data_IF_649009140044
#
_entry.id   IF_649009140044
#
_cell.length_a   1.000
_cell.length_b   1.000
_cell.length_c   1.000
_cell.angle_alpha   90.00
_cell.angle_beta   90.00
_cell.angle_gamma   90.00
#
_symmetry.space_group_name_H-M   'P 1'
#
loop_
_entity.id
_entity.type
_entity.pdbx_description
1 polymer ?
#
# COMPACT_ATOMS: atom_id res chain seq x y z
N UNK A 1 3.74 26.26 16.14
CA UNK A 1 3.37 26.55 14.28
C UNK A 1 2.82 25.06 14.03
N UNK A 2 1.41 25.06 13.87
CA UNK A 2 0.38 23.96 13.66
C UNK A 2 1.01 23.33 12.07
N UNK A 3 1.75 22.34 12.25
CA UNK A 3 1.88 21.72 10.55
C UNK A 3 0.60 22.04 10.00
N UNK A 4 0.74 22.01 8.86
CA UNK A 4 0.05 22.01 7.83
C UNK A 4 -0.34 20.29 7.34
N UNK A 5 -2.05 20.81 7.96
CA UNK A 5 -2.82 19.31 7.99
C UNK A 5 -2.11 18.32 7.53
N UNK A 6 -2.54 18.28 6.05
CA UNK A 6 -1.51 17.56 5.15
C UNK A 6 -0.24 16.50 5.44
N UNK A 7 0.05 17.35 6.24
CA UNK A 7 1.73 16.83 6.45
C UNK A 7 1.83 15.33 7.45
N UNK A 8 0.26 14.62 7.98
CA UNK A 8 -0.30 13.92 8.36
C UNK A 8 -0.50 12.86 7.44
N UNK A 9 -0.49 12.94 6.00
CA UNK A 9 -0.59 11.54 5.31
C UNK A 9 1.15 11.77 4.98
N UNK A 10 2.23 10.97 4.55
CA UNK A 10 3.64 10.59 4.64
C UNK A 10 3.71 10.83 2.49
N UNK A 11 2.93 10.44 1.99
CA UNK A 11 2.51 10.04 0.40
C UNK A 11 3.04 11.81 0.32
N UNK A 12 2.18 13.02 0.60
CA UNK A 12 1.98 13.90 0.62
C UNK A 12 3.31 14.70 0.53
N UNK A 13 3.62 14.49 1.97
CA UNK A 13 5.19 14.76 2.45
C UNK A 13 6.30 14.44 1.70
N UNK A 14 6.38 13.22 1.45
CA UNK A 14 7.45 12.23 0.45
C UNK A 14 7.03 13.21 -1.14
N UNK A 15 5.91 13.20 -1.52
CA UNK A 15 5.72 14.07 -3.16
C UNK A 15 6.22 15.70 -3.00
N UNK A 16 5.63 16.38 -1.46
CA UNK A 16 6.14 17.44 -1.32
C UNK A 16 8.18 17.82 -1.16
N UNK A 17 8.51 16.70 -0.56
CA UNK A 17 9.87 16.86 -0.33
C UNK A 17 10.50 16.38 -1.69
N UNK A 18 10.34 15.81 -2.49
CA UNK A 18 11.03 15.36 -3.48
C UNK A 18 10.87 16.83 -4.72
N UNK A 19 9.56 17.20 -4.59
CA UNK A 19 9.53 18.57 -5.31
C UNK A 19 10.26 19.27 -5.32
N UNK A 20 10.17 19.79 -3.38
CA UNK A 20 10.91 21.14 -3.39
C UNK A 20 12.22 21.36 -2.81
N UNK A 21 12.42 19.87 -2.15
CA UNK A 21 14.27 19.18 -2.08
C UNK A 21 14.81 19.56 -3.02
N UNK A 22 14.45 18.10 -3.79
CA UNK A 22 15.26 17.70 -5.16
C UNK A 22 15.00 17.66 -6.56
N UNK A 23 14.04 18.92 -6.29
CA UNK A 23 13.49 19.16 -7.32
C UNK A 23 13.04 18.05 -8.85
N UNK A 24 12.58 17.12 -8.24
CA UNK A 24 12.02 15.49 -8.63
C UNK A 24 10.80 15.58 -8.52
N UNK A 25 10.35 14.59 -9.82
CA UNK A 25 8.56 14.25 -10.09
C UNK A 25 8.99 12.82 -9.37
N UNK A 26 8.08 11.96 -8.40
CA UNK A 26 7.73 10.46 -8.36
C UNK A 26 6.48 10.17 -9.02
N UNK A 27 8.19 8.57 -10.02
CA UNK A 27 7.21 8.17 -10.63
C UNK A 27 6.36 7.32 -10.09
N UNK A 28 6.77 6.21 -8.92
CA UNK A 28 6.87 5.01 -8.21
C UNK A 28 7.30 5.42 -6.91
N UNK A 29 6.80 4.84 -5.90
CA UNK A 29 7.05 3.87 -4.56
C UNK A 29 6.64 2.87 -3.98
N UNK A 30 7.54 2.49 -2.93
CA UNK A 30 6.96 1.14 -2.73
C UNK A 30 7.56 1.29 -1.05
N UNK A 31 6.39 0.72 -0.24
CA UNK A 31 7.57 0.86 1.22
C UNK A 31 8.45 -0.96 1.23
N UNK A 32 9.44 -0.47 1.72
CA UNK A 32 10.25 -1.74 2.08
C UNK A 32 10.63 -2.00 3.61
N UNK A 33 10.67 -1.23 4.01
CA UNK A 33 10.44 -1.44 5.77
C UNK A 33 8.94 -2.66 6.40
N UNK A 34 9.97 -3.28 7.31
CA UNK A 34 8.54 -4.10 8.22
C UNK A 34 7.71 -3.62 9.14
N UNK A 35 8.39 -1.87 9.00
CA UNK A 35 8.11 -1.22 10.71
C UNK A 35 6.85 0.19 10.13
N UNK A 36 5.92 0.87 10.88
CA UNK A 36 5.35 1.62 10.33
C UNK A 36 5.99 3.01 10.41
N UNK A 37 6.61 2.90 11.59
CA UNK A 37 7.69 4.18 12.06
C UNK A 37 8.94 3.90 13.16
N UNK A 38 10.22 3.81 12.36
CA UNK A 38 10.11 4.49 11.06
C UNK A 38 9.79 3.49 9.81
N UNK A 39 8.92 4.52 8.64
CA UNK A 39 8.82 3.89 7.43
C UNK A 39 9.73 4.10 6.30
N UNK A 40 10.43 2.83 5.53
CA UNK A 40 11.42 3.25 4.75
C UNK A 40 10.65 2.86 3.84
N UNK A 41 10.90 3.90 2.41
CA UNK A 41 10.24 3.89 1.30
C UNK A 41 11.49 3.67 0.04
N UNK A 42 11.72 2.87 -1.45
CA UNK A 42 12.00 2.85 -2.49
C UNK A 42 11.24 3.73 -3.40
N UNK A 43 11.90 5.01 -3.44
CA UNK A 43 11.25 5.95 -4.48
C UNK A 43 11.80 5.93 -5.82
N UNK A 44 10.94 5.72 -6.91
CA UNK A 44 11.87 6.24 -8.29
C UNK A 44 11.22 7.41 -9.27
N UNK A 45 12.09 7.80 -9.34
CA UNK A 45 11.74 9.29 -10.51
C UNK A 45 11.40 9.09 -11.73
N UNK A 46 10.97 10.27 -11.98
CA UNK A 46 10.85 9.93 -13.55
C UNK A 46 11.99 10.05 -14.68
N UNK A 47 13.35 10.91 -13.97
CA UNK A 47 14.26 10.69 -14.36
C UNK A 47 15.16 8.89 -14.45
N UNK A 48 14.26 8.41 -14.18
CA UNK A 48 14.83 6.94 -13.39
C UNK A 48 15.99 6.48 -12.31
N UNK A 49 15.88 7.78 -11.76
CA UNK A 49 16.70 7.81 -10.69
C UNK A 49 16.13 6.82 -8.99
N UNK A 50 16.41 6.22 -8.52
CA UNK A 50 16.06 5.67 -7.39
C UNK A 50 16.43 6.09 -6.09
N UNK A 51 15.68 6.27 -4.69
CA UNK A 51 16.31 6.94 -3.53
C UNK A 51 15.42 5.64 -2.71
N UNK A 52 16.47 5.66 -1.34
CA UNK A 52 15.80 4.88 -0.31
C UNK A 52 15.51 6.28 0.85
N UNK A 53 14.44 5.91 1.11
CA UNK A 53 13.91 7.55 2.24
C UNK A 53 13.41 6.98 3.31
N UNK A 54 13.78 6.90 4.22
CA UNK A 54 13.29 6.70 5.63
C UNK A 54 12.14 7.67 6.34
N UNK A 55 10.79 7.95 6.25
CA UNK A 55 10.25 8.65 6.76
C UNK A 55 9.52 8.38 8.35
N UNK A 56 9.69 9.21 9.31
CA UNK A 56 9.07 8.99 10.37
C UNK A 56 7.80 10.01 10.92
N UNK A 57 7.00 8.95 11.49
CA UNK A 57 5.76 9.94 11.74
C UNK A 57 6.31 10.30 13.62
N UNK A 58 6.13 11.69 14.18
CA UNK A 58 6.35 12.52 14.80
C UNK A 58 4.92 12.13 16.09
N UNK A 59 4.75 11.64 17.33
CA UNK A 59 3.68 11.72 17.47
C UNK A 59 3.59 12.89 18.76
N UNK A 60 4.66 13.08 19.18
CA UNK A 60 4.36 15.09 19.84
C UNK A 60 4.44 15.98 18.65
N UNK A 61 4.28 15.97 17.91
CA UNK A 61 3.63 16.53 16.88
C UNK A 61 2.78 16.69 15.69
N UNK A 62 1.66 16.45 16.41
CA UNK A 62 0.35 16.57 15.63
C UNK A 62 0.21 15.41 14.87
N UNK A 63 1.03 14.11 14.91
CA UNK A 63 0.97 12.74 14.10
C UNK A 63 1.98 13.40 12.31
N UNK A 64 2.66 14.36 12.43
CA UNK A 64 3.52 14.72 11.14
C UNK A 64 4.33 13.34 10.65
N UNK A 65 4.21 13.62 9.38
CA UNK A 65 5.44 12.44 8.93
C UNK A 65 6.91 13.76 8.49
N UNK A 66 7.97 13.31 8.42
CA UNK A 66 9.02 13.91 8.33
C UNK A 66 9.96 13.38 7.38
N UNK A 67 10.61 13.31 6.82
CA UNK A 67 11.58 12.55 6.16
C UNK A 67 13.14 12.80 6.85
N UNK A 68 13.53 11.31 7.35
CA UNK A 68 14.55 11.28 8.08
C UNK A 68 15.78 11.82 7.32
N UNK A 69 15.76 10.42 6.77
CA UNK A 69 17.13 9.65 5.77
C UNK A 69 16.65 10.13 4.49
N UNK A 70 17.74 9.95 3.55
CA UNK A 70 17.77 9.59 2.09
C UNK A 70 18.70 9.39 1.85
N UNK A 71 18.88 8.26 1.10
CA UNK A 71 20.10 7.47 0.28
C UNK A 71 19.82 7.87 -0.78
N UNK A 72 20.67 8.81 -1.61
CA UNK A 72 21.13 8.19 -3.01
C UNK A 72 21.14 6.66 -3.38
N UNK A 73 20.56 5.84 -3.74
CA UNK A 73 20.38 4.22 -3.91
C UNK A 73 20.87 4.46 -5.51
N UNK A 74 21.76 4.81 -5.62
CA UNK A 74 22.64 4.19 -7.00
C UNK A 74 22.43 2.60 -6.84
N UNK A 75 21.42 1.95 -7.01
CA UNK A 75 21.49 0.67 -7.75
C UNK A 75 21.38 0.84 -8.79
N UNK A 76 22.30 0.24 -9.61
CA UNK A 76 22.25 -0.37 -11.00
C UNK A 76 20.94 -0.79 -11.33
N UNK A 77 19.95 -0.43 -11.67
CA UNK A 77 18.29 -0.49 -12.13
C UNK A 77 18.95 -1.12 -13.09
N UNK A 78 18.74 -3.42 -12.95
CA UNK A 78 18.56 -4.42 -12.98
C UNK A 78 16.80 -3.94 -13.42
N UNK A 79 16.28 -4.59 -14.89
CA UNK A 79 15.11 -4.09 -15.26
C UNK A 79 14.11 -4.46 -14.39
N UNK A 80 13.55 -3.23 -14.07
CA UNK A 80 12.59 -2.23 -13.22
C UNK A 80 10.74 -3.62 -13.54
N UNK A 81 10.63 -4.54 -13.06
CA UNK A 81 9.67 -4.91 -12.41
C UNK A 81 9.33 -5.06 -11.09
N UNK A 82 9.64 -4.26 -10.06
CA UNK A 82 9.54 -5.16 -8.75
C UNK A 82 8.61 -5.08 -7.60
N UNK A 83 7.26 -5.05 -8.31
CA UNK A 83 5.97 -5.22 -7.83
C UNK A 83 5.62 -6.13 -8.82
N UNK A 84 5.11 -7.38 -7.67
CA UNK A 84 4.79 -9.05 -8.57
C UNK A 84 2.92 -8.69 -8.27
N UNK A 85 2.73 -7.37 -8.50
CA UNK A 85 1.25 -7.15 -8.29
C UNK A 85 0.79 -5.95 -8.87
N UNK A 86 -0.39 -5.40 -8.59
CA UNK A 86 -1.03 -4.36 -9.00
C UNK A 86 -2.09 -4.18 -8.82
N UNK A 87 -2.38 -2.91 -7.60
CA UNK A 87 -3.23 -2.10 -6.84
C UNK A 87 -4.13 -1.61 -8.49
N UNK A 88 -5.64 -2.27 -7.80
CA UNK A 88 -6.89 -1.52 -9.21
C UNK A 88 -8.22 -1.21 -7.92
N UNK A 89 -8.23 0.15 -8.79
CA UNK A 89 -9.76 0.07 -8.40
C UNK A 89 -10.13 -0.14 -8.76
N UNK A 90 -12.07 -0.61 -8.31
CA UNK A 90 -12.70 -1.49 -8.41
C UNK A 90 -13.39 -1.43 -10.26
N UNK A 91 -13.28 0.02 -10.73
CA UNK A 91 -13.74 0.48 -12.06
C UNK A 91 -12.47 0.05 -13.22
N UNK A 92 -11.53 -0.07 -12.63
CA UNK A 92 -10.16 -0.45 -13.24
C UNK A 92 -10.05 -2.39 -13.46
N UNK A 93 -10.87 -2.94 -12.70
CA UNK A 93 -10.82 -4.24 -12.34
C UNK A 93 -11.45 -4.75 -13.92
N UNK A 94 -11.22 -5.79 -14.62
CA UNK A 94 -12.00 -6.62 -16.04
C UNK A 94 -13.63 -7.09 -15.10
N UNK A 95 -14.88 -7.13 -16.25
CA UNK A 95 -15.82 -6.51 -16.18
C UNK A 95 -16.65 -8.33 -15.42
N UNK A 96 -15.98 -9.47 -15.70
CA UNK A 96 -16.09 -10.63 -14.71
C UNK A 96 -15.37 -10.51 -13.16
N UNK A 97 -14.55 -10.05 -13.15
CA UNK A 97 -13.60 -9.41 -11.81
C UNK A 97 -14.64 -8.57 -10.81
N UNK A 98 -15.25 -7.33 -11.82
CA UNK A 98 -15.92 -6.69 -11.17
C UNK A 98 -17.51 -7.37 -10.82
N UNK A 99 -17.80 -8.35 -11.69
CA UNK A 99 -19.37 -8.93 -11.11
C UNK A 99 -19.06 -9.79 -9.95
N UNK A 100 -17.89 -10.46 -9.81
CA UNK A 100 -17.10 -11.13 -8.61
C UNK A 100 -17.26 -10.21 -7.25
N UNK A 101 -16.70 -9.50 -7.64
CA UNK A 101 -16.43 -8.28 -6.45
C UNK A 101 -17.80 -7.11 -6.10
N UNK A 102 -18.73 -7.27 -6.79
CA UNK A 102 -19.93 -6.82 -6.46
C UNK A 102 -20.31 -7.08 -5.21
N UNK A 103 -20.98 -8.52 -5.30
CA UNK A 103 -21.60 -9.04 -4.04
C UNK A 103 -20.63 -8.83 -2.84
N UNK A 104 -19.53 -9.37 -3.19
CA UNK A 104 -18.28 -9.40 -1.86
C UNK A 104 -18.04 -7.92 -0.89
N UNK A 105 -18.17 -7.03 -1.80
CA UNK A 105 -18.24 -5.27 -1.30
C UNK A 105 -19.36 -5.05 -0.43
N UNK A 106 -20.62 -5.59 -1.14
CA UNK A 106 -21.59 -5.18 -0.52
C UNK A 106 -22.23 -6.35 0.55
N UNK A 107 -21.45 -7.31 0.92
CA UNK A 107 -21.65 -8.16 2.31
C UNK A 107 -20.83 -7.10 3.44
N UNK A 108 -21.52 -7.43 4.60
CA UNK A 108 -20.60 -7.00 6.21
C UNK A 108 -19.57 -7.40 6.61
N UNK A 109 -19.09 -6.81 7.07
CA UNK A 109 -17.67 -7.68 7.78
C UNK A 109 -16.24 -7.78 6.92
N UNK A 110 -15.35 -8.40 7.41
CA UNK A 110 -14.48 -9.01 7.49
C UNK A 110 -14.08 -10.03 6.02
N UNK A 111 -14.10 -9.66 4.86
CA UNK A 111 -13.55 -10.55 3.73
C UNK A 111 -12.12 -10.92 3.15
N UNK A 112 -11.79 -11.75 2.77
CA UNK A 112 -10.40 -12.16 1.83
C UNK A 112 -10.81 -13.54 0.84
N UNK A 113 -10.89 -12.77 -0.54
CA UNK A 113 -11.18 -13.40 -1.41
C UNK A 113 -10.42 -13.07 -2.26
N UNK A 114 -10.29 -14.69 -3.53
CA UNK A 114 -9.28 -14.61 -4.75
C UNK A 114 -10.17 -14.88 -5.46
N UNK A 115 -9.77 -14.53 -7.05
CA UNK A 115 -10.71 -15.00 -8.14
C UNK A 115 -9.51 -15.16 -9.29
N UNK A 116 -9.36 -16.29 -9.97
CA UNK A 116 -8.42 -16.34 -11.11
C UNK A 116 -9.50 -15.70 -12.58
N UNK A 117 -9.21 -14.72 -13.22
CA UNK A 117 -9.17 -14.82 -14.29
C UNK A 117 -8.29 -14.41 -15.80
N UNK A 118 -8.33 -15.02 -16.37
CA UNK A 118 -7.41 -15.42 -17.27
C UNK A 118 -6.40 -15.95 -16.85
N UNK A 119 -5.01 -14.77 -16.95
CA UNK A 119 -3.64 -15.02 -16.82
C UNK A 119 -3.14 -15.05 -15.23
N UNK A 120 -4.24 -14.01 -14.62
CA UNK A 120 -4.12 -13.31 -13.45
C UNK A 120 -4.96 -13.87 -12.20
N UNK A 121 -4.38 -13.58 -10.83
CA UNK A 121 -4.93 -13.95 -9.83
C UNK A 121 -5.58 -12.60 -9.22
N UNK A 122 -6.72 -12.37 -8.73
CA UNK A 122 -7.13 -11.13 -7.93
C UNK A 122 -7.44 -11.67 -6.84
N UNK A 123 -6.72 -10.60 -5.69
CA UNK A 123 -7.34 -10.70 -4.29
C UNK A 123 -7.98 -9.81 -3.66
N UNK A 124 -9.23 -9.94 -2.84
CA UNK A 124 -9.73 -8.53 -2.64
C UNK A 124 -9.59 -8.86 -1.03
N UNK A 125 -8.96 -8.25 -0.36
CA UNK A 125 -9.24 -8.03 1.28
C UNK A 125 -9.69 -6.81 1.76
N UNK A 126 -10.90 -7.01 2.50
CA UNK A 126 -11.93 -5.98 2.41
C UNK A 126 -11.91 -6.03 4.24
N UNK A 127 -12.21 -4.44 4.35
CA UNK A 127 -12.15 -4.56 6.02
C UNK A 127 -14.20 -4.96 7.04
N UNK A 128 -13.79 -4.69 8.27
CA UNK A 128 -14.85 -4.66 8.53
C UNK A 128 -16.36 -3.76 7.67
N UNK A 129 -17.55 -3.67 7.82
CA UNK A 129 -18.25 -2.20 7.74
C UNK A 129 -18.04 -0.89 8.71
N UNK A 130 -17.36 -1.15 10.03
CA UNK A 130 -16.98 0.00 11.22
C UNK A 130 -15.65 0.99 10.07
N UNK A 131 -16.26 2.38 10.41
CA UNK A 131 -15.84 3.45 9.43
C UNK A 131 -14.59 4.07 10.08
N UNK A 132 -13.56 2.86 10.76
CA UNK A 132 -12.29 2.57 11.71
C UNK A 132 -11.64 1.87 11.05
N UNK A 133 -12.06 0.71 10.75
CA UNK A 133 -11.22 -0.56 9.90
C UNK A 133 -10.74 0.24 8.69
N UNK A 134 -9.14 0.05 8.62
CA UNK A 134 -8.77 0.07 7.40
C UNK A 134 -7.62 -0.75 7.18
N UNK A 135 -6.80 -1.11 6.13
CA UNK A 135 -6.55 -2.26 5.24
C UNK A 135 -5.01 -1.21 4.32
N UNK A 136 -4.21 -2.27 4.14
CA UNK A 136 -2.63 -1.80 3.60
C UNK A 136 -1.99 -2.86 3.14
N UNK A 137 -2.18 -3.24 2.26
CA UNK A 137 -1.00 -4.53 1.20
C UNK A 137 -0.05 -4.17 1.71
N UNK A 138 0.79 -5.02 2.30
CA UNK A 138 2.64 -5.06 2.14
C UNK A 138 3.33 -5.30 1.05
N UNK A 139 2.96 -6.74 0.80
CA UNK A 139 3.55 -7.80 0.25
C UNK A 139 2.74 -8.57 -0.75
N UNK A 140 2.89 -8.99 -2.11
CA UNK A 140 2.40 -10.44 -2.61
C UNK A 140 3.34 -11.18 -3.14
N UNK A 141 3.84 -12.13 -2.75
CA UNK A 141 4.73 -12.97 -3.24
C UNK A 141 4.15 -14.01 -3.45
N UNK A 142 5.17 -14.59 -5.06
CA UNK A 142 4.71 -15.73 -5.40
C UNK A 142 5.70 -17.14 -5.42
N UNK A 143 5.53 -17.96 -4.77
CA UNK A 143 6.90 -19.35 -4.02
C UNK A 143 6.07 -20.72 -4.46
N UNK A 144 6.94 -21.01 -5.07
CA UNK A 144 6.44 -22.52 -5.23
C UNK A 144 4.44 -22.84 -5.75
N UNK A 145 4.37 -22.13 -6.54
CA UNK A 145 2.73 -22.00 -7.33
C UNK A 145 1.93 -21.71 -5.60
N UNK A 146 2.38 -20.75 -4.79
CA UNK A 146 1.54 -20.23 -3.70
C UNK A 146 1.67 -19.40 -3.66
N UNK A 147 0.30 -18.56 -3.46
CA UNK A 147 0.40 -17.13 -3.35
C UNK A 147 0.63 -16.62 -1.88
N UNK A 148 1.64 -15.54 -1.24
CA UNK A 148 0.96 -15.19 -0.08
C UNK A 148 0.98 -13.29 -0.46
N UNK A 149 0.02 -13.17 0.55
CA UNK A 149 -0.44 -11.54 0.53
C UNK A 149 -0.29 -11.26 1.95
N UNK A 150 0.71 -9.99 1.70
CA UNK A 150 0.89 -10.08 3.69
C UNK A 150 0.46 -8.62 3.76
N UNK A 151 -0.57 -8.23 4.68
CA UNK A 151 -1.29 -7.23 5.01
C UNK A 151 -1.18 -6.51 6.83
N UNK A 152 -1.24 -5.33 6.44
CA UNK A 152 -2.30 -4.78 7.73
C UNK A 152 -3.17 -4.02 7.83
N UNK A 153 -3.69 -4.12 8.89
CA UNK A 153 -4.99 -3.68 9.79
C UNK A 153 -4.69 -2.27 10.47
N UNK A 154 -5.53 -1.53 10.31
CA UNK A 154 -5.16 -0.32 11.09
C UNK A 154 -6.77 0.22 11.65
N UNK A 155 -6.85 0.35 13.53
CA UNK A 155 -7.68 1.10 13.74
C UNK A 155 -7.57 1.99 14.10
N UNK A 156 -8.61 3.28 13.21
CA UNK A 156 -8.84 4.63 13.13
C UNK A 156 -9.64 5.34 14.06
N UNK A 157 -10.21 4.47 15.34
CA UNK A 157 -11.34 4.60 16.01
C UNK A 157 -11.25 6.08 16.64
N UNK A 158 -9.74 6.84 17.16
CA UNK A 158 -9.67 8.11 17.14
C UNK A 158 -9.05 9.10 16.13
N UNK A 159 -8.83 8.93 14.88
CA UNK A 159 -8.44 9.64 13.96
C UNK A 159 -9.77 10.50 13.87
N UNK A 160 -9.94 11.72 13.29
CA UNK A 160 -10.97 12.51 12.69
C UNK A 160 -10.81 12.54 10.90
N UNK A 161 -9.92 12.18 10.65
CA UNK A 161 -9.62 11.92 9.13
C UNK A 161 -10.11 10.45 8.86
N UNK A 162 -11.45 10.53 8.22
CA UNK A 162 -11.66 8.89 7.35
C UNK A 162 -11.33 8.58 6.08
N UNK A 163 -10.28 9.89 5.97
CA UNK A 163 -9.93 9.81 4.01
C UNK A 163 -8.84 8.82 4.25
N UNK A 164 -8.41 8.33 5.45
CA UNK A 164 -7.44 7.44 5.39
C UNK A 164 -7.49 5.69 5.22
N UNK A 165 -8.60 6.02 5.80
CA UNK A 165 -9.16 4.67 5.71
C UNK A 165 -9.81 4.08 4.62
N UNK A 166 -8.81 2.64 4.26
CA UNK A 166 -9.27 2.15 2.92
C UNK A 166 -10.48 1.14 3.12
N UNK A 167 -11.95 1.09 3.24
CA UNK A 167 -12.53 -0.08 2.91
C UNK A 167 -12.41 -1.37 2.42
N UNK A 168 -11.45 -1.32 1.48
CA UNK A 168 -10.73 -2.50 0.84
C UNK A 168 -9.58 -2.35 0.04
N UNK A 169 -8.58 -3.56 -0.02
CA UNK A 169 -7.78 -3.51 -1.09
C UNK A 169 -8.05 -4.70 -2.31
N UNK A 170 -7.60 -4.19 -3.38
CA UNK A 170 -7.78 -5.46 -4.59
C UNK A 170 -7.03 -5.00 -5.45
N UNK A 171 -5.84 -6.35 -5.50
CA UNK A 171 -4.45 -6.59 -6.46
C UNK A 171 -5.15 -7.36 -7.64
N UNK A 172 -4.07 -7.37 -8.40
CA UNK A 172 -4.10 -8.29 -9.89
C UNK A 172 -2.22 -8.59 -9.61
N UNK A 173 -1.88 -10.51 -9.44
CA UNK A 173 -1.30 -10.86 -9.72
C UNK A 173 -1.05 -11.23 -11.19
N UNK A 174 -0.17 -11.62 -11.67
CA UNK A 174 -0.29 -11.84 -12.62
C UNK A 174 0.48 -13.50 -12.80
N UNK A 175 -0.23 -14.12 -12.24
CA UNK A 175 0.17 -15.77 -11.90
C UNK A 175 -1.58 -16.07 -12.20
N UNK A 176 -1.19 -17.78 -12.68
CA UNK A 176 -2.90 -18.24 -12.92
C UNK A 176 -2.76 -19.55 -12.30
N UNK A 177 -4.06 -19.93 -11.76
CA UNK A 177 -5.39 -20.61 -11.68
C UNK A 177 -4.55 -21.68 -11.05
N UNK A 178 -3.60 -22.06 -10.12
CA UNK A 178 -3.26 -22.98 -10.09
C UNK A 178 -2.94 -22.88 -8.35
N UNK A 179 -2.44 -21.70 -7.77
CA UNK A 179 -2.51 -21.20 -6.65
C UNK A 179 -3.03 -21.01 -5.31
N UNK A 180 -2.64 -21.54 -4.08
CA UNK A 180 -3.24 -21.05 -3.12
C UNK A 180 -2.41 -20.05 -2.61
N UNK A 181 -3.90 -19.02 -2.12
CA UNK A 181 -3.64 -17.61 -1.57
C UNK A 181 -3.68 -18.00 -0.09
N UNK A 182 -2.65 -18.05 0.28
CA UNK A 182 -2.38 -17.58 1.60
C UNK A 182 -2.38 -16.02 2.11
N UNK A 183 -3.45 -15.82 3.57
CA UNK A 183 -3.10 -14.39 4.31
C UNK A 183 -2.50 -14.39 5.09
N UNK A 184 -1.39 -12.95 5.47
CA UNK A 184 -0.87 -13.05 6.49
C UNK A 184 -0.77 -11.56 6.95
N UNK A 185 -1.60 -12.04 8.03
CA UNK A 185 -1.96 -10.44 8.38
C UNK A 185 -0.25 -10.01 9.66
N UNK A 186 -0.39 -8.99 9.00
CA UNK A 186 1.58 -8.45 10.14
C UNK A 186 0.72 -6.91 11.01
N UNK A 187 0.98 -7.59 12.48
CA UNK A 187 0.33 -6.82 13.43
C UNK A 187 1.42 -5.70 13.66
N UNK A 188 0.48 -4.21 13.10
CA UNK A 188 0.53 -2.98 13.86
C UNK A 188 -0.35 -2.49 14.78
N UNK A 189 0.10 -2.35 16.28
CA UNK A 189 -0.28 -1.96 16.99
C UNK A 189 -0.17 -0.44 16.86
N UNK A 190 -1.53 0.32 16.51
CA UNK A 190 -0.77 2.02 16.11
C UNK A 190 -1.86 1.95 17.72
N UNK A 191 -0.65 2.42 18.89
CA UNK A 191 -1.45 3.00 20.03
C UNK A 191 -1.06 4.46 20.31
#
# INVERSE_FOLDING_TARGET
>A
MMGEPRSRDFKWVLRQFFRERLDKQIESFQTISRTVNPRLLLVTTADRTAYEVEMKRWPGYNQIWAVERINDARWEAGPQDGKRYRLLRYEEAPEDVQQWLKPLLAEDGWKMEHYASGEAMYVLIKTSSDATDSIEIEDASVWANEITVSYQTYDYAKSQDHSLVNDYELIEIPHAAGASVSYVKTLAIVQ
#
